data_IF_006907894529
#
_entry.id   IF_006907894529
#
_cell.length_a   1.000
_cell.length_b   1.000
_cell.length_c   1.000
_cell.angle_alpha   90.00
_cell.angle_beta   90.00
_cell.angle_gamma   90.00
#
_symmetry.space_group_name_H-M   'P 1'
#
loop_
_entity.id
_entity.type
_entity.pdbx_description
1 polymer ?
#
# COMPACT_ATOMS: atom_id res chain seq x y z
N UNK A 1 -17.79 -19.50 -16.34
CA UNK A 1 -16.57 -18.53 -16.83
C UNK A 1 -15.38 -17.85 -15.82
N UNK A 2 -14.75 -18.34 -15.50
CA UNK A 2 -13.72 -17.52 -14.69
C UNK A 2 -12.97 -15.84 -15.27
N UNK A 3 -13.55 -14.69 -14.60
CA UNK A 3 -12.52 -13.65 -15.00
C UNK A 3 -11.33 -14.02 -14.59
N UNK A 4 -10.21 -14.14 -15.72
CA UNK A 4 -9.35 -13.90 -15.13
C UNK A 4 -8.13 -12.87 -15.03
N UNK A 5 -8.82 -11.26 -15.24
CA UNK A 5 -8.67 -10.53 -14.74
C UNK A 5 -8.77 -10.10 -13.51
N UNK A 6 -9.84 -10.45 -12.86
CA UNK A 6 -10.49 -10.24 -11.23
C UNK A 6 -9.65 -11.13 -10.13
N UNK A 7 -9.42 -12.86 -11.38
CA UNK A 7 -8.97 -13.66 -10.34
C UNK A 7 -6.85 -12.84 -10.29
N UNK A 8 -6.48 -12.43 -11.10
CA UNK A 8 -5.05 -11.50 -10.79
C UNK A 8 -5.22 -10.42 -10.09
N UNK A 9 -6.60 -9.75 -10.01
CA UNK A 9 -6.21 -8.69 -9.23
C UNK A 9 -6.49 -9.21 -7.34
N UNK A 10 -7.22 -9.96 -7.52
CA UNK A 10 -7.21 -10.60 -6.08
C UNK A 10 -6.02 -11.27 -5.29
N UNK A 11 -5.49 -12.27 -6.48
CA UNK A 11 -4.14 -12.63 -6.03
C UNK A 11 -3.21 -11.61 -5.52
N UNK A 12 -2.98 -10.33 -6.07
CA UNK A 12 -2.40 -9.25 -6.09
C UNK A 12 -2.51 -8.66 -5.16
N UNK A 13 -3.81 -8.28 -4.89
CA UNK A 13 -4.33 -8.11 -3.58
C UNK A 13 -4.02 -8.65 -1.68
N UNK A 14 -4.02 -9.96 -2.53
CA UNK A 14 -3.52 -10.90 -0.93
C UNK A 14 -2.01 -10.85 -0.77
N UNK A 15 -1.43 -10.95 -1.95
CA UNK A 15 0.13 -10.80 -1.49
C UNK A 15 0.51 -9.53 -1.14
N UNK A 16 -0.21 -8.08 -1.30
CA UNK A 16 0.20 -7.03 -0.84
C UNK A 16 -0.19 -6.72 0.60
N UNK A 17 -1.42 -7.42 0.79
CA UNK A 17 -1.54 -7.76 2.46
C UNK A 17 -0.89 -8.48 3.49
N UNK A 18 -0.57 -9.40 3.14
CA UNK A 18 0.42 -10.64 3.62
C UNK A 18 1.64 -9.91 3.31
N UNK A 19 2.43 -9.49 2.68
CA UNK A 19 3.64 -8.43 3.08
C UNK A 19 3.91 -7.53 3.93
N UNK A 20 2.73 -6.86 3.67
CA UNK A 20 2.35 -5.43 4.43
C UNK A 20 2.41 -5.79 6.24
N UNK A 21 1.52 -7.33 6.78
CA UNK A 21 1.75 -7.83 7.43
C UNK A 21 3.04 -8.66 7.87
N UNK A 22 3.70 -9.35 6.92
CA UNK A 22 5.14 -9.75 7.30
C UNK A 22 6.61 -9.07 7.93
N UNK A 23 6.24 -7.78 6.87
CA UNK A 23 6.82 -6.28 7.58
C UNK A 23 6.75 -6.17 8.61
N UNK A 24 5.41 -6.14 8.79
CA UNK A 24 5.29 -5.64 10.27
C UNK A 24 5.78 -6.53 11.62
N UNK A 25 4.91 -7.70 11.34
CA UNK A 25 5.50 -9.03 12.76
C UNK A 25 6.99 -9.52 12.24
N UNK A 26 7.16 -9.79 11.45
CA UNK A 26 8.59 -10.82 10.98
C UNK A 26 9.48 -9.80 11.07
N UNK A 27 9.68 -8.38 10.30
CA UNK A 27 10.79 -7.62 10.25
C UNK A 27 11.09 -6.44 11.30
N UNK A 28 9.85 -6.56 12.12
CA UNK A 28 9.75 -5.58 13.39
C UNK A 28 10.13 -4.04 12.62
N UNK A 29 9.51 -3.98 11.55
CA UNK A 29 9.40 -2.19 11.17
C UNK A 29 7.68 -1.69 11.68
N UNK A 30 8.13 -0.82 12.57
CA UNK A 30 6.83 -0.16 12.79
C UNK A 30 6.54 0.90 12.18
N UNK A 31 5.30 0.64 11.45
CA UNK A 31 4.96 1.61 10.39
C UNK A 31 4.59 2.82 10.86
N UNK A 32 4.72 3.68 10.42
CA UNK A 32 4.14 5.21 10.53
C UNK A 32 3.07 5.46 9.91
N UNK A 33 2.54 6.91 10.58
CA UNK A 33 1.36 7.18 10.58
C UNK A 33 0.71 7.19 8.55
N UNK A 34 1.54 7.29 7.54
CA UNK A 34 1.25 8.01 6.36
C UNK A 34 1.16 5.93 5.72
N UNK A 35 2.15 4.95 6.72
CA UNK A 35 1.65 3.72 5.67
C UNK A 35 0.49 3.01 6.92
N UNK A 36 0.01 3.67 7.73
CA UNK A 36 -1.06 3.35 8.30
C UNK A 36 -2.18 3.70 7.29
N UNK A 37 -2.30 5.09 6.63
CA UNK A 37 -3.20 5.38 5.74
C UNK A 37 -3.01 4.47 4.15
N UNK A 38 -1.88 3.96 4.18
CA UNK A 38 -1.40 3.14 3.32
C UNK A 38 -2.52 1.84 3.60
N UNK A 39 -1.86 1.38 4.43
CA UNK A 39 -3.07 0.40 4.94
C UNK A 39 -4.33 0.02 4.81
N UNK A 40 -5.25 1.08 5.18
CA UNK A 40 -6.49 1.72 5.70
C UNK A 40 -6.83 1.52 4.24
N UNK A 41 -6.14 2.03 2.92
CA UNK A 41 -7.02 2.23 1.75
C UNK A 41 -6.60 0.58 1.12
N UNK A 42 -5.79 -0.44 1.28
CA UNK A 42 -5.28 -1.11 0.96
C UNK A 42 -6.36 -2.62 0.96
N UNK A 43 -6.48 -2.80 2.82
CA UNK A 43 -6.83 -3.95 2.96
C UNK A 43 -8.24 -4.37 2.82
N UNK A 44 -8.62 -3.25 2.32
CA UNK A 44 -10.83 -3.60 1.81
C UNK A 44 -10.51 -3.74 0.59
N UNK A 45 -9.81 -3.82 -0.07
CA UNK A 45 -9.54 -4.25 -1.72
C UNK A 45 -9.34 -6.11 -1.61
N UNK A 46 -8.54 -6.45 -0.95
CA UNK A 46 -8.77 -7.67 -0.82
C UNK A 46 -10.10 -8.14 -0.55
N UNK A 47 -11.41 -7.87 0.18
CA UNK A 47 -12.62 -8.24 0.19
C UNK A 47 -13.22 -7.84 -0.92
N UNK A 48 -13.24 -6.72 -1.34
CA UNK A 48 -14.04 -6.01 -2.57
C UNK A 48 -13.75 -6.86 -3.76
N UNK A 49 -12.95 -6.94 -4.33
CA UNK A 49 -12.34 -8.31 -5.21
C UNK A 49 -12.35 -9.65 -5.26
N UNK A 50 -12.17 -10.11 -3.96
CA UNK A 50 -12.94 -11.66 -3.64
C UNK A 50 -13.97 -12.11 -3.64
N UNK A 51 -15.14 -10.81 -3.06
CA UNK A 51 -16.41 -10.80 -3.80
C UNK A 51 -16.78 -10.59 -4.97
N UNK A 52 -16.22 -9.62 -5.62
CA UNK A 52 -16.62 -9.46 -7.20
C UNK A 52 -15.88 -10.54 -7.98
N UNK A 53 -14.85 -11.19 -7.76
CA UNK A 53 -14.24 -12.29 -8.34
C UNK A 53 -15.36 -13.53 -8.30
N UNK A 54 -15.86 -13.71 -6.71
CA UNK A 54 -17.36 -14.81 -6.89
C UNK A 54 -18.34 -15.19 -7.25
N UNK A 55 -18.98 -13.50 -7.39
CA UNK A 55 -19.86 -12.98 -7.99
C UNK A 55 -19.88 -12.81 -9.78
N UNK A 56 -18.04 -12.92 -9.97
CA UNK A 56 -17.94 -12.61 -10.92
C UNK A 56 -18.28 -11.01 -11.77
N UNK A 57 -18.37 -10.56 -10.66
CA UNK A 57 -19.31 -9.20 -11.00
C UNK A 57 -18.08 -8.01 -11.80
N UNK A 58 -18.11 -7.45 -12.67
CA UNK A 58 -17.58 -6.56 -13.25
C UNK A 58 -17.58 -5.32 -13.36
N UNK A 59 -18.65 -5.15 -12.64
CA UNK A 59 -18.93 -3.23 -12.40
C UNK A 59 -18.08 -2.70 -11.27
N UNK A 60 -17.57 -3.54 -10.42
CA UNK A 60 -16.91 -3.43 -9.15
C UNK A 60 -15.74 -2.42 -9.33
N UNK A 61 -14.86 -2.04 -11.03
CA UNK A 61 -13.99 -1.36 -10.68
C UNK A 61 -14.71 0.19 -10.34
N UNK A 62 -16.25 0.42 -10.46
CA UNK A 62 -16.49 1.68 -10.26
C UNK A 62 -16.07 2.03 -9.15
N UNK A 63 -15.79 1.28 -7.81
CA UNK A 63 -15.77 1.41 -6.25
C UNK A 63 -14.43 1.18 -6.12
N UNK A 64 -13.51 0.20 -6.70
CA UNK A 64 -12.24 -0.13 -6.45
C UNK A 64 -11.00 0.80 -7.21
N UNK A 65 -11.43 1.34 -7.99
CA UNK A 65 -10.63 2.22 -9.00
C UNK A 65 -10.22 3.74 -8.23
N UNK A 66 -11.68 4.22 -7.93
CA UNK A 66 -10.91 5.60 -7.35
C UNK A 66 -10.09 5.61 -5.87
N UNK A 67 -10.27 4.28 -5.08
CA UNK A 67 -9.70 3.84 -3.75
C UNK A 67 -7.86 3.80 -3.99
N UNK A 68 -8.03 2.64 -4.97
CA UNK A 68 -6.60 2.54 -5.66
C UNK A 68 -5.96 3.91 -6.42
N UNK A 69 -6.71 4.86 -6.45
CA UNK A 69 -5.88 6.26 -7.06
C UNK A 69 -5.33 6.99 -6.16
N UNK A 70 -6.28 7.22 -4.91
CA UNK A 70 -6.24 7.60 -3.71
C UNK A 70 -4.61 6.59 -3.39
N UNK A 71 -4.76 5.49 -3.13
CA UNK A 71 -3.77 4.39 -2.44
C UNK A 71 -2.08 4.65 -3.22
N UNK A 72 -2.35 5.09 -4.79
CA UNK A 72 -0.86 5.51 -5.56
C UNK A 72 -0.64 6.92 -5.09
N UNK A 73 -1.80 7.97 -5.21
CA UNK A 73 -1.34 9.61 -4.68
C UNK A 73 -0.66 9.30 -3.18
N UNK A 74 -0.90 8.65 -2.29
CA UNK A 74 -0.38 8.58 -1.25
C UNK A 74 0.69 7.27 -1.14
N UNK A 75 0.79 6.65 -1.88
CA UNK A 75 1.73 6.31 -1.72
C UNK A 75 3.51 6.67 -2.70
N UNK A 76 2.98 7.26 -3.67
CA UNK A 76 3.90 8.05 -4.46
C UNK A 76 4.60 9.60 -3.61
N UNK A 77 3.27 10.69 -2.68
CA UNK A 77 3.94 11.03 -1.98
C UNK A 77 4.41 10.99 -0.87
N UNK A 78 4.28 9.90 0.18
CA UNK A 78 5.56 8.82 0.86
C UNK A 78 6.35 8.54 0.20
N UNK A 79 6.66 8.16 -1.16
CA UNK A 79 8.01 7.63 -1.70
C UNK A 79 9.45 9.11 -1.77
N UNK A 80 8.31 10.35 -2.31
CA UNK A 80 8.98 11.62 -2.51
C UNK A 80 9.51 12.17 -1.00
N UNK A 81 8.79 12.07 -0.18
CA UNK A 81 9.01 12.52 1.05
C UNK A 81 10.37 11.61 2.20
N UNK A 82 10.48 9.82 1.29
CA UNK A 82 11.76 9.51 1.42
C UNK A 82 12.59 9.93 0.91
N UNK A 83 12.64 10.48 -0.22
CA UNK A 83 13.50 10.69 -1.56
C UNK A 83 14.32 11.78 -1.17
N UNK A 84 13.23 13.17 -1.09
CA UNK A 84 13.83 14.23 -0.65
C UNK A 84 13.99 14.92 0.31
N UNK A 85 15.50 15.14 0.69
CA UNK A 85 15.80 15.20 1.73
C UNK A 85 15.59 16.73 2.47
N UNK A 86 14.71 18.02 1.73
CA UNK A 86 14.24 18.89 1.73
C UNK A 86 12.90 19.09 2.59
N UNK A 87 11.94 17.99 2.33
CA UNK A 87 10.69 17.50 3.04
C UNK A 87 10.95 16.43 4.62
N UNK A 88 11.91 16.49 4.77
CA UNK A 88 12.51 15.57 5.87
C UNK A 88 11.85 16.37 6.84
N UNK A 89 12.17 17.24 7.14
CA UNK A 89 11.63 18.47 8.09
C UNK A 89 9.93 18.24 8.57
N UNK A 90 9.25 18.53 7.46
CA UNK A 90 7.57 18.27 7.49
C UNK A 90 7.34 16.57 8.25
N UNK A 91 8.31 16.12 8.16
CA UNK A 91 7.60 14.48 8.91
C UNK A 91 8.43 14.36 10.15
N UNK A 92 9.30 15.24 10.73
CA UNK A 92 9.69 15.26 12.24
C UNK A 92 8.59 16.02 13.26
N UNK A 93 7.89 16.64 12.89
CA UNK A 93 6.23 16.90 14.03
C UNK A 93 5.43 15.42 13.54
N UNK A 94 5.92 13.93 14.03
CA UNK A 94 4.93 12.97 14.05
C UNK A 94 5.59 12.46 15.30
N UNK A 95 4.15 12.66 15.79
CA UNK A 95 3.85 11.13 17.51
C UNK A 95 4.43 9.74 17.25
N UNK A 96 5.80 9.56 16.76
CA UNK A 96 6.49 8.17 16.97
C UNK A 96 7.57 8.16 15.77
N UNK A 97 7.51 7.17 15.20
CA UNK A 97 8.62 6.82 14.35
C UNK A 97 8.16 7.99 13.13
N UNK A 98 9.43 8.76 12.40
CA UNK A 98 9.36 9.34 11.35
C UNK A 98 9.28 8.43 10.27
N UNK A 99 8.82 9.48 9.36
CA UNK A 99 7.85 8.44 8.28
C UNK A 99 8.76 9.13 6.64
N UNK A 100 10.41 9.90 6.84
CA UNK A 100 11.40 9.88 6.63
C UNK A 100 11.75 8.80 6.49
N UNK A 101 12.04 7.90 7.78
CA UNK A 101 12.67 6.63 7.53
C UNK A 101 12.63 5.53 6.81
N UNK A 102 13.91 5.13 6.31
CA UNK A 102 13.95 4.07 5.26
C UNK A 102 14.62 2.54 6.16
N UNK A 103 13.54 1.79 6.50
CA UNK A 103 13.94 0.98 6.39
C UNK A 103 14.33 -0.36 5.25
N UNK A 104 14.39 -0.49 4.42
CA UNK A 104 14.25 -0.70 3.08
C UNK A 104 14.78 0.05 2.19
N UNK A 105 16.52 -0.02 1.89
CA UNK A 105 16.52 0.66 0.39
C UNK A 105 17.51 -0.63 -0.41
N UNK A 106 16.51 -1.63 -1.02
CA UNK A 106 17.86 -2.41 -1.63
C UNK A 106 18.38 -2.24 -2.83
N UNK A 107 17.65 -1.07 -3.71
CA UNK A 107 18.51 -0.91 -4.88
C UNK A 107 19.08 0.93 -4.94
N UNK A 108 18.78 1.58 -3.69
CA UNK A 108 18.88 3.30 -3.72
C UNK A 108 17.72 3.80 -4.04
N UNK A 109 16.35 2.78 -4.71
CA UNK A 109 15.04 3.26 -5.42
C UNK A 109 13.85 2.22 -4.86
N UNK A 110 14.47 1.24 -4.66
CA UNK A 110 12.86 0.40 -3.94
C UNK A 110 12.92 0.22 -2.17
N UNK A 111 12.06 1.51 -2.45
CA UNK A 111 11.82 1.55 -0.36
C UNK A 111 10.10 0.78 -0.39
N UNK A 112 9.58 0.72 0.70
CA UNK A 112 8.48 0.27 1.15
C UNK A 112 7.31 0.74 0.40
N UNK A 113 7.20 2.13 0.43
CA UNK A 113 5.93 2.59 -0.21
C UNK A 113 5.93 2.72 -1.73
N UNK A 114 7.28 2.37 -2.61
CA UNK A 114 7.09 2.04 -4.23
C UNK A 114 6.50 0.51 -4.34
N UNK A 115 6.39 -0.38 -3.15
CA UNK A 115 6.01 -1.45 -3.18
C UNK A 115 4.54 -1.30 -3.10
N UNK A 116 3.78 -0.23 -2.69
CA UNK A 116 2.40 -0.19 -2.06
C UNK A 116 1.39 0.27 -3.47
#
# INVERSE_FOLDING_TARGET
MVNKPLLLAWIASIIAMVGSLFFSERMGFIPCTLCWYQRILMYPLVFFLGIAFYRNDRDIYKYVLPISVIGVAVSSYHYALQKIPSMHEFSACTSGVPCSGQYINWLGFVTIPFLA
#
